data_IF_825571107795
#
_entry.id   IF_825571107795
#
_cell.length_a   1.000
_cell.length_b   1.000
_cell.length_c   1.000
_cell.angle_alpha   90.00
_cell.angle_beta   90.00
_cell.angle_gamma   90.00
#
_symmetry.space_group_name_H-M   'P 1'
#
loop_
_entity.id
_entity.type
_entity.pdbx_description
1 polymer ?
#
# COMPACT_ATOMS: atom_id res chain seq x y z
N UNK A 1 25.81 16.67 7.39
CA UNK A 1 24.82 17.39 9.12
C UNK A 1 23.98 15.89 9.38
N UNK A 2 23.97 15.68 10.97
CA UNK A 2 22.89 14.87 11.11
C UNK A 2 21.03 15.53 10.44
N UNK A 3 21.51 16.68 10.64
CA UNK A 3 19.96 17.12 10.06
C UNK A 3 19.81 16.55 8.01
N UNK A 4 20.86 17.20 7.31
CA UNK A 4 21.00 16.10 5.88
C UNK A 4 20.53 15.00 5.88
N UNK A 5 21.33 14.46 6.78
CA UNK A 5 21.12 12.70 6.79
C UNK A 5 19.39 12.06 6.67
N UNK A 6 18.56 13.27 7.96
CA UNK A 6 17.66 13.22 8.42
C UNK A 6 16.44 13.11 7.22
N UNK A 7 16.82 14.36 6.25
CA UNK A 7 16.79 14.95 5.46
C UNK A 7 16.14 13.77 4.30
N UNK A 8 17.54 13.60 3.93
CA UNK A 8 17.97 12.49 2.60
C UNK A 8 16.91 11.42 3.20
N UNK A 9 17.05 10.42 3.94
CA UNK A 9 16.35 9.28 4.17
C UNK A 9 14.86 9.37 4.39
N UNK A 10 14.26 10.38 4.67
CA UNK A 10 13.00 10.85 4.41
C UNK A 10 12.50 11.27 3.42
N UNK A 11 13.27 11.66 2.53
CA UNK A 11 12.79 11.94 0.58
C UNK A 11 13.10 10.62 0.23
N UNK A 12 14.53 9.82 0.60
CA UNK A 12 14.15 8.34 -0.05
C UNK A 12 13.11 7.54 0.46
N UNK A 13 12.82 7.64 1.67
CA UNK A 13 11.22 6.43 2.08
C UNK A 13 10.13 6.76 1.30
N UNK A 14 9.99 7.85 1.29
CA UNK A 14 8.92 8.51 0.34
C UNK A 14 8.68 8.12 -1.14
N UNK A 15 10.06 8.85 -1.61
CA UNK A 15 10.03 7.93 -3.01
C UNK A 15 10.14 6.85 -3.10
N UNK A 16 10.87 5.91 -2.27
CA UNK A 16 10.73 4.01 -2.07
C UNK A 16 8.87 3.77 -2.55
N UNK A 17 8.13 4.04 -1.04
CA UNK A 17 7.06 3.77 -1.10
C UNK A 17 6.08 4.57 -1.81
N UNK A 18 5.99 5.62 -2.20
CA UNK A 18 4.91 6.07 -3.09
C UNK A 18 5.00 6.34 -4.29
N UNK A 19 6.32 6.27 -5.19
CA UNK A 19 6.49 6.53 -6.24
C UNK A 19 7.37 5.62 -6.82
N UNK A 20 8.58 4.84 -6.33
CA UNK A 20 8.38 3.54 -7.13
C UNK A 20 7.88 2.21 -7.45
N UNK A 21 7.19 1.86 -8.67
CA UNK A 21 7.15 0.72 -9.10
C UNK A 21 7.95 -0.50 -9.33
N UNK A 22 7.77 -1.50 -8.04
CA UNK A 22 8.91 -3.01 -7.86
C UNK A 22 8.04 -3.92 -8.99
N UNK A 23 9.08 -4.97 -9.09
CA UNK A 23 8.42 -6.05 -9.81
C UNK A 23 7.81 -7.05 -9.31
N UNK A 24 7.91 -6.96 -8.02
CA UNK A 24 7.64 -8.15 -7.15
C UNK A 24 6.16 -7.55 -6.27
N UNK A 25 5.75 -6.88 -6.52
CA UNK A 25 4.57 -6.18 -6.03
C UNK A 25 4.07 -5.85 -7.33
N UNK A 26 3.84 -6.41 -8.76
CA UNK A 26 3.26 -6.13 -9.94
C UNK A 26 3.50 -4.59 -10.43
N UNK A 27 4.26 -4.24 -10.33
CA UNK A 27 5.25 -2.85 -11.02
C UNK A 27 4.27 -1.95 -10.50
N UNK A 28 3.71 -1.72 -8.85
CA UNK A 28 3.13 -0.78 -8.42
C UNK A 28 3.57 -0.53 -7.46
N UNK A 29 3.35 1.13 -6.54
CA UNK A 29 4.54 1.22 -5.04
C UNK A 29 4.05 0.67 -3.84
N UNK A 30 4.78 0.51 -3.54
CA UNK A 30 4.13 -0.31 -2.29
C UNK A 30 2.54 0.27 -0.93
N UNK A 31 2.75 1.67 -1.28
CA UNK A 31 1.49 2.38 -1.06
C UNK A 31 0.37 1.58 -1.29
N UNK A 32 0.49 1.53 -2.82
CA UNK A 32 -0.78 0.85 -3.66
C UNK A 32 -1.15 -0.17 -2.84
N UNK A 33 0.07 -1.17 -3.20
CA UNK A 33 -0.17 -2.56 -2.80
C UNK A 33 -0.69 -2.77 -1.29
N UNK A 34 0.03 -2.06 -0.17
CA UNK A 34 -0.95 -2.22 0.76
C UNK A 34 -2.19 -1.72 0.63
N UNK A 35 -2.60 -0.26 0.05
CA UNK A 35 -4.04 -0.35 -0.08
C UNK A 35 -4.69 -1.49 -0.58
N UNK A 36 -4.30 -2.28 -1.62
CA UNK A 36 -5.21 -2.94 -1.97
C UNK A 36 -5.33 -4.38 -1.45
N UNK A 37 -4.13 -3.94 -0.55
CA UNK A 37 -4.62 -5.80 0.42
C UNK A 37 -5.36 -5.65 1.65
N UNK A 38 -5.23 -3.96 2.18
CA UNK A 38 -6.41 -3.47 2.90
C UNK A 38 -8.06 -3.53 2.76
N UNK A 39 -7.87 -3.24 1.16
CA UNK A 39 -9.49 -3.52 0.74
C UNK A 39 -9.97 -5.18 0.51
N UNK A 40 -8.96 -5.82 0.38
CA UNK A 40 -9.12 -7.26 0.41
C UNK A 40 -9.31 -7.72 1.59
N UNK A 41 -7.99 -7.51 2.78
CA UNK A 41 -8.86 -8.04 4.23
C UNK A 41 -10.03 -7.26 4.46
N UNK A 42 -10.45 -6.15 3.90
CA UNK A 42 -12.13 -5.77 4.61
C UNK A 42 -12.95 -5.95 3.99
N UNK A 43 -12.67 -6.15 2.56
CA UNK A 43 -13.70 -7.30 1.90
C UNK A 43 -13.90 -8.77 2.42
N UNK A 44 -12.59 -9.63 2.68
CA UNK A 44 -12.46 -10.44 3.89
C UNK A 44 -13.33 -10.75 4.92
N UNK A 45 -13.53 -9.48 6.09
CA UNK A 45 -14.10 -9.74 6.90
C UNK A 45 -15.35 -9.24 6.85
N UNK A 46 -15.58 -8.80 5.32
CA UNK A 46 -17.61 -8.36 5.72
C UNK A 46 -17.52 -9.23 4.17
N UNK A 47 -18.12 -10.37 4.56
CA UNK A 47 -18.48 -11.42 3.82
C UNK A 47 -19.88 -10.93 3.86
N UNK A 48 -20.73 -10.20 2.72
CA UNK A 48 -22.20 -9.63 2.08
C UNK A 48 -22.44 -10.70 2.31
N UNK A 49 -23.34 -11.08 2.88
CA UNK A 49 -24.33 -12.35 2.98
C UNK A 49 -25.09 -12.58 1.71
N UNK A 50 -25.22 -12.93 0.63
CA UNK A 50 -26.00 -13.05 -0.35
C UNK A 50 -27.32 -13.56 0.12
N UNK A 51 -27.91 -13.07 0.90
CA UNK A 51 -29.60 -14.00 0.83
C UNK A 51 -30.49 -12.80 1.02
N UNK A 52 -31.08 -12.39 0.28
CA UNK A 52 -32.73 -12.19 0.09
C UNK A 52 -32.97 -13.07 -0.76
N UNK A 53 -33.66 -14.24 -0.74
CA UNK A 53 -35.44 -14.33 -1.04
C UNK A 53 -36.35 -13.48 -2.07
N UNK A 54 -36.42 -14.25 -3.00
CA UNK A 54 -37.28 -14.22 -3.68
C UNK A 54 -37.40 -15.25 -4.44
#
# INVERSE_FOLDING_TARGET
TLHQARVTIAEWRRDFNEVRPHSSLGRIPPARFAEQHRQRAGDAAHPATPNEVN
#
